data_IF_151511155970
#
_entry.id   IF_151511155970
#
_cell.length_a   1.000
_cell.length_b   1.000
_cell.length_c   1.000
_cell.angle_alpha   90.00
_cell.angle_beta   90.00
_cell.angle_gamma   90.00
#
_symmetry.space_group_name_H-M   'P 1'
#
loop_
_entity.id
_entity.type
_entity.pdbx_description
1 polymer ?
#
# COMPACT_ATOMS: atom_id res chain seq x y z
N UNK A 1 4.64 37.17 9.44
CA UNK A 1 3.78 36.26 8.38
C UNK A 1 4.13 34.82 8.49
N UNK A 2 3.34 34.21 9.27
CA UNK A 2 3.17 32.83 9.02
C UNK A 2 3.58 31.72 8.11
N UNK A 3 4.87 31.51 7.86
CA UNK A 3 5.52 30.43 6.92
C UNK A 3 4.66 28.81 6.61
N UNK A 4 3.74 29.01 6.40
CA UNK A 4 3.44 27.46 6.09
C UNK A 4 4.24 26.81 5.26
N UNK A 5 4.88 25.70 6.25
CA UNK A 5 5.40 24.77 5.33
C UNK A 5 4.85 23.76 4.39
N UNK A 6 5.69 23.57 3.31
CA UNK A 6 4.47 22.27 2.65
C UNK A 6 4.09 21.12 3.46
N UNK A 7 5.08 20.83 4.41
CA UNK A 7 4.04 19.69 5.81
C UNK A 7 3.34 20.17 6.25
N UNK A 8 2.82 21.26 6.41
CA UNK A 8 1.51 22.05 7.24
C UNK A 8 0.46 21.68 6.36
N UNK A 9 0.99 22.07 4.80
CA UNK A 9 0.13 22.12 4.19
C UNK A 9 -0.61 20.62 3.68
N UNK A 10 0.25 19.16 3.68
CA UNK A 10 0.05 18.28 3.43
C UNK A 10 -0.49 17.76 4.96
N UNK A 11 -0.57 18.07 6.04
CA UNK A 11 -0.91 17.47 7.24
C UNK A 11 -2.45 18.33 7.50
N UNK A 12 -2.64 19.05 6.60
CA UNK A 12 -3.75 20.01 6.35
C UNK A 12 -4.94 19.33 5.86
N UNK A 13 -4.14 18.87 4.47
CA UNK A 13 -4.95 17.82 3.76
C UNK A 13 -5.30 16.30 3.65
N UNK A 14 -4.81 16.01 4.57
CA UNK A 14 -5.38 14.38 4.88
C UNK A 14 -5.51 14.39 6.55
N UNK A 15 -6.71 13.39 6.70
CA UNK A 15 -6.95 13.33 8.03
C UNK A 15 -5.56 12.04 8.72
N UNK A 16 -5.74 12.13 9.97
CA UNK A 16 -4.33 11.16 10.57
C UNK A 16 -4.79 10.01 10.13
N UNK A 17 -5.87 9.44 10.10
CA UNK A 17 -5.83 8.21 9.96
C UNK A 17 -6.17 7.48 8.91
N UNK A 18 -6.04 9.18 7.94
CA UNK A 18 -5.56 8.25 6.08
C UNK A 18 -3.90 8.45 6.13
N UNK A 19 -3.55 9.31 7.19
CA UNK A 19 -2.09 8.85 7.15
C UNK A 19 -1.60 7.84 7.56
N UNK A 20 -1.92 7.31 8.34
CA UNK A 20 -1.67 5.97 9.70
C UNK A 20 -2.18 4.98 8.09
N UNK A 21 -2.98 4.45 7.49
CA UNK A 21 -3.67 3.77 6.60
C UNK A 21 -2.48 3.70 5.48
N UNK A 22 -1.79 5.16 4.48
CA UNK A 22 -0.64 4.81 3.95
C UNK A 22 0.40 4.64 4.12
N UNK A 23 0.52 4.68 5.63
CA UNK A 23 1.77 3.91 6.35
C UNK A 23 2.05 2.58 6.36
N UNK A 24 0.77 2.22 7.04
CA UNK A 24 0.80 0.92 6.78
C UNK A 24 0.46 0.12 5.60
N UNK A 25 -0.09 0.57 4.64
CA UNK A 25 0.04 -0.12 3.25
C UNK A 25 1.70 -0.03 2.80
N UNK A 26 2.64 0.93 2.86
CA UNK A 26 3.66 0.91 2.36
C UNK A 26 4.54 0.17 3.38
N UNK A 27 4.09 0.15 4.29
CA UNK A 27 5.12 -1.15 5.46
C UNK A 27 4.84 -2.45 4.77
N UNK A 28 3.37 -2.59 4.16
CA UNK A 28 3.30 -3.84 3.80
C UNK A 28 3.97 -4.22 2.60
N UNK A 29 4.06 -3.18 1.43
CA UNK A 29 4.73 -2.97 0.74
C UNK A 29 6.00 -3.66 0.76
N UNK A 30 7.20 -2.63 1.73
CA UNK A 30 8.05 -3.50 1.94
C UNK A 30 8.49 -4.75 2.57
N UNK A 31 7.24 -5.09 3.29
CA UNK A 31 7.09 -6.43 3.81
C UNK A 31 7.38 -7.15 2.41
N UNK A 32 6.37 -7.31 1.60
CA UNK A 32 6.24 -7.91 0.01
C UNK A 32 7.47 -8.14 -0.57
N UNK A 33 8.40 -6.79 -0.90
CA UNK A 33 9.73 -6.74 -1.23
C UNK A 33 10.54 -7.68 -1.08
N UNK A 34 10.55 -7.79 0.23
CA UNK A 34 11.40 -8.42 1.22
C UNK A 34 11.36 -10.01 1.00
N UNK A 35 10.08 -10.50 1.42
CA UNK A 35 9.62 -11.71 1.10
C UNK A 35 10.03 -12.36 -0.38
N UNK A 36 9.27 -11.67 -1.13
CA UNK A 36 9.71 -11.86 -2.39
C UNK A 36 10.63 -12.27 -3.44
N UNK A 37 11.70 -11.25 -2.71
CA UNK A 37 12.77 -10.98 -3.63
C UNK A 37 12.74 -10.48 -5.18
N UNK A 38 11.81 -10.75 -5.38
CA UNK A 38 11.36 -10.26 -7.07
C UNK A 38 11.11 -8.55 -7.53
N UNK A 39 11.45 -7.75 -6.81
CA UNK A 39 11.84 -6.61 -7.27
C UNK A 39 12.74 -5.88 -6.95
N UNK A 40 13.84 -4.94 -7.81
CA UNK A 40 14.76 -4.32 -7.72
C UNK A 40 14.18 -2.67 -7.31
N UNK A 41 13.35 -3.02 -6.65
CA UNK A 41 12.53 -1.62 -6.09
C UNK A 41 13.59 -1.02 -4.35
N UNK A 42 13.62 -1.40 -3.93
CA UNK A 42 14.48 -0.86 -2.44
C UNK A 42 15.42 -0.48 -2.87
N UNK A 43 16.00 0.63 -2.54
CA UNK A 43 17.16 1.19 -2.80
C UNK A 43 18.41 0.82 -1.43
N UNK A 44 19.27 0.49 -1.24
CA UNK A 44 20.19 -0.27 -0.25
C UNK A 44 20.15 0.81 0.93
N UNK A 45 19.37 1.80 1.31
CA UNK A 45 19.18 2.31 2.25
C UNK A 45 17.75 2.02 2.67
N UNK A 46 16.82 0.79 2.40
CA UNK A 46 15.41 0.53 2.82
C UNK A 46 14.49 0.99 2.33
N UNK A 47 14.89 2.06 1.18
CA UNK A 47 13.70 2.91 1.01
C UNK A 47 13.01 2.22 -0.20
N UNK A 48 11.72 2.61 -0.83
CA UNK A 48 11.51 2.28 -1.93
C UNK A 48 11.48 3.71 -2.96
N UNK A 49 11.51 3.45 -4.25
CA UNK A 49 12.00 4.45 -4.95
C UNK A 49 10.10 4.63 -6.03
N UNK A 50 9.54 5.20 -5.26
CA UNK A 50 8.22 4.76 -6.26
C UNK A 50 8.31 5.73 -7.51
N UNK A 51 9.46 6.40 -8.04
CA UNK A 51 9.26 6.67 -9.67
C UNK A 51 9.74 5.75 -10.34
N UNK A 52 10.11 4.63 -9.90
CA UNK A 52 10.13 3.02 -10.57
C UNK A 52 8.92 2.22 -10.26
N UNK A 53 8.10 2.59 -8.98
CA UNK A 53 6.79 1.73 -9.09
C UNK A 53 5.85 1.71 -9.91
N UNK A 54 6.00 0.77 -10.76
CA UNK A 54 5.15 0.53 -11.91
C UNK A 54 4.03 0.09 -11.56
N UNK A 55 3.19 0.25 -12.40
CA UNK A 55 1.45 -0.46 -11.97
C UNK A 55 1.93 -2.44 -11.90
N UNK A 56 2.38 -3.13 -12.73
CA UNK A 56 3.01 -4.61 -12.54
C UNK A 56 3.32 -4.87 -11.45
N UNK A 57 4.38 -3.92 -10.79
CA UNK A 57 4.48 -4.09 -9.22
C UNK A 57 3.75 -4.35 -8.58
N UNK A 58 2.33 -2.75 -8.50
CA UNK A 58 1.26 -3.13 -7.84
C UNK A 58 0.36 -4.17 -7.45
N UNK A 59 -0.05 -4.97 -9.16
CA UNK A 59 -0.60 -6.04 -9.68
C UNK A 59 0.25 -7.53 -8.60
N UNK A 60 1.09 -7.51 -8.51
CA UNK A 60 2.04 -8.58 -8.03
C UNK A 60 1.64 -8.26 -6.74
N UNK A 61 1.74 -7.27 -6.27
CA UNK A 61 2.24 -6.91 -4.58
C UNK A 61 0.15 -7.33 -4.17
N UNK A 62 -0.93 -6.67 -4.80
CA UNK A 62 -2.06 -7.05 -4.95
C UNK A 62 -2.51 -8.80 -4.81
N UNK A 63 -1.89 -9.14 -5.89
CA UNK A 63 -2.32 -11.04 -5.85
C UNK A 63 -1.37 -11.49 -4.72
N UNK A 64 -0.14 -11.32 -4.54
CA UNK A 64 0.36 -11.91 -3.06
C UNK A 64 -0.59 -11.59 -1.31
N UNK A 65 -0.89 -10.38 -1.41
CA UNK A 65 -1.98 -9.59 0.05
C UNK A 65 -3.36 -11.01 -0.17
N UNK A 66 -4.01 -11.43 -1.34
CA UNK A 66 -5.09 -11.65 -1.53
C UNK A 66 -4.78 -13.26 -1.04
N UNK A 67 -5.49 -13.59 0.35
CA UNK A 67 -5.60 -14.44 0.62
C UNK A 67 -5.66 -16.40 0.11
N UNK A 68 -5.23 -17.11 -0.32
CA UNK A 68 -5.12 -18.43 -1.09
C UNK A 68 -6.30 -19.06 -0.94
N UNK A 69 -7.26 -18.97 0.28
CA UNK A 69 -8.78 -19.26 0.14
C UNK A 69 -9.79 -18.76 -0.41
N UNK A 70 -9.62 -18.05 -1.32
CA UNK A 70 -10.28 -17.17 -2.46
C UNK A 70 -10.42 -17.72 -3.12
N UNK A 71 -9.76 -18.58 -3.87
CA UNK A 71 -9.74 -18.61 -4.87
C UNK A 71 -10.67 -20.15 -5.70
N UNK A 72 -10.92 -20.78 -4.05
CA UNK A 72 -12.31 -22.22 -4.41
C UNK A 72 -13.16 -21.61 -4.62
N UNK A 73 -14.38 -21.43 -5.80
CA UNK A 73 -15.65 -21.77 -5.65
C UNK A 73 -16.17 -20.29 -6.36
N UNK A 74 -16.80 -20.31 -7.32
CA UNK A 74 -17.68 -19.99 -8.40
C UNK A 74 -17.61 -18.46 -8.74
N UNK A 75 -17.58 -17.68 -9.97
CA UNK A 75 -17.77 -16.54 -10.37
C UNK A 75 -16.07 -15.77 -10.38
N UNK A 76 -15.51 -14.91 -10.92
CA UNK A 76 -14.36 -14.60 -10.67
C UNK A 76 -14.24 -12.77 -10.56
N UNK A 77 -15.03 -12.46 -9.17
CA UNK A 77 -15.18 -11.79 -8.54
C UNK A 77 -14.31 -11.49 -7.84
N UNK A 78 -13.59 -10.77 -8.27
CA UNK A 78 -11.92 -9.85 -7.45
C UNK A 78 -13.14 -9.18 -6.24
N UNK A 79 -13.25 -9.79 -4.87
CA UNK A 79 -13.51 -8.73 -3.77
C UNK A 79 -12.29 -8.52 -3.27
N UNK A 80 -12.12 -7.20 -3.20
CA UNK A 80 -10.50 -6.81 -3.17
C UNK A 80 -10.94 -6.65 -1.07
N UNK A 81 -9.71 -6.85 -0.12
CA UNK A 81 -10.12 -7.17 0.79
C UNK A 81 -10.51 -6.05 1.39
N UNK A 82 -10.99 -4.88 1.14
CA UNK A 82 -12.15 -3.69 1.54
C UNK A 82 -12.37 -4.05 2.48
N UNK A 83 -13.17 -5.49 2.35
CA UNK A 83 -14.20 -5.50 3.17
C UNK A 83 -13.96 -5.85 4.95
N UNK A 84 -12.58 -6.13 5.09
CA UNK A 84 -12.47 -5.49 6.49
C UNK A 84 -12.32 -4.32 6.91
N UNK A 85 -12.33 -3.52 5.87
CA UNK A 85 -12.49 -1.80 6.37
C UNK A 85 -13.52 -1.21 6.96
N UNK A 86 -14.58 -2.12 7.08
CA UNK A 86 -15.95 -1.49 6.94
C UNK A 86 -16.56 -1.22 7.83
N UNK A 87 -16.24 -2.07 9.15
CA UNK A 87 -17.18 -1.86 10.56
C UNK A 87 -15.72 -1.07 11.52
N UNK A 88 -16.88 -0.08 11.74
CA UNK A 88 -16.82 0.89 12.05
C UNK A 88 -16.36 2.50 11.81
N UNK A 89 -16.96 2.86 11.25
CA UNK A 89 -17.28 4.16 10.89
C UNK A 89 -18.89 4.68 12.24
#
# INVERSE_FOLDING_TARGET
>A
RQETSLQDIIDSCLADSTKERYESGLRQLIKWIHLTGGTDLPKDDGTIDLRIFQYTHFVRFIVWGVPKHTRQGRNNVLVPCYTAMELQA
#
